data_IF_323175353631
#
_entry.id   IF_323175353631
#
_cell.length_a   1.000
_cell.length_b   1.000
_cell.length_c   1.000
_cell.angle_alpha   90.00
_cell.angle_beta   90.00
_cell.angle_gamma   90.00
#
_symmetry.space_group_name_H-M   'P 1'
#
loop_
_entity.id
_entity.type
_entity.pdbx_description
1 polymer ?
#
# COMPACT_ATOMS: atom_id res chain seq x y z
N UNK A 1 -8.27 -12.65 -4.81
CA UNK A 1 -7.05 -13.01 -4.75
C UNK A 1 -6.04 -12.52 -4.85
N UNK A 2 -4.89 -13.09 -4.32
CA UNK A 2 -3.53 -12.81 -3.98
C UNK A 2 -2.71 -12.92 -5.19
N UNK A 3 -2.09 -11.82 -5.81
CA UNK A 3 -0.89 -12.22 -7.10
C UNK A 3 0.44 -11.36 -6.86
N UNK A 4 1.99 -12.44 -7.59
CA UNK A 4 2.99 -11.25 -7.41
C UNK A 4 2.77 -10.67 -8.34
N UNK A 5 3.34 -9.65 -8.16
CA UNK A 5 3.63 -7.84 -9.27
C UNK A 5 5.41 -7.40 -9.07
N UNK A 6 5.71 -7.65 -10.23
CA UNK A 6 6.84 -6.94 -10.69
C UNK A 6 6.83 -5.70 -11.29
N UNK A 7 8.21 -4.59 -11.20
CA UNK A 7 7.75 -3.28 -11.98
C UNK A 7 7.30 -3.34 -12.60
N UNK A 8 7.12 -3.70 -13.49
CA UNK A 8 6.61 -3.75 -15.32
C UNK A 8 5.69 -3.67 -15.13
N UNK A 9 4.66 -4.22 -13.83
CA UNK A 9 3.08 -4.42 -14.32
C UNK A 9 2.39 -3.35 -13.38
N UNK A 10 3.52 -2.87 -12.36
CA UNK A 10 3.12 -2.39 -11.32
C UNK A 10 2.10 -1.11 -11.78
N UNK A 11 2.06 -0.26 -12.93
CA UNK A 11 1.07 0.89 -13.20
C UNK A 11 -0.13 0.31 -13.39
N UNK A 12 0.00 -0.26 -14.68
CA UNK A 12 -1.32 -0.69 -15.19
C UNK A 12 -2.06 -1.83 -14.29
N UNK A 13 -1.31 -2.42 -13.15
CA UNK A 13 -2.62 -3.77 -12.13
C UNK A 13 -2.95 -2.23 -11.00
N UNK A 14 -2.46 -1.15 -11.14
CA UNK A 14 -2.95 -0.10 -9.72
C UNK A 14 -3.76 1.13 -10.42
N UNK A 15 -3.90 1.25 -11.69
CA UNK A 15 -4.26 2.37 -12.41
C UNK A 15 -5.65 2.57 -12.16
N UNK A 16 -6.75 1.33 -11.85
CA UNK A 16 -8.27 1.50 -11.44
C UNK A 16 -8.88 0.79 -11.02
N UNK A 17 -9.59 1.30 -9.96
CA UNK A 17 -10.55 0.81 -8.81
C UNK A 17 -9.82 0.90 -7.31
N UNK A 18 -10.01 0.57 -6.72
CA UNK A 18 -9.19 -0.31 -5.42
C UNK A 18 -7.62 -0.98 -5.08
N UNK A 19 -7.03 -1.53 -5.19
CA UNK A 19 -6.22 -2.38 -4.88
C UNK A 19 -5.35 -2.21 -3.82
N UNK A 20 -4.92 -3.53 -3.19
CA UNK A 20 -3.83 -3.40 -2.11
C UNK A 20 -2.47 -3.97 -2.67
N UNK A 21 -1.80 -3.44 -2.24
CA UNK A 21 -0.16 -3.57 -2.75
C UNK A 21 0.53 -3.87 -1.23
N UNK A 22 1.18 -4.93 -1.23
CA UNK A 22 2.12 -5.07 -0.55
C UNK A 22 3.05 -5.77 -0.26
N UNK A 23 4.28 -5.01 0.18
CA UNK A 23 5.55 -5.19 0.05
C UNK A 23 6.55 -5.90 1.40
N UNK A 24 6.42 -7.23 1.01
CA UNK A 24 6.79 -8.06 2.04
C UNK A 24 8.57 -8.90 1.84
N UNK A 25 8.68 -9.82 3.20
CA UNK A 25 10.21 -10.62 2.52
C UNK A 25 9.75 -11.74 3.10
N UNK A 26 10.10 -13.05 2.58
CA UNK A 26 9.23 -14.07 3.10
C UNK A 26 9.86 -14.98 4.16
N UNK A 27 11.18 -14.20 5.01
CA UNK A 27 11.87 -14.71 6.06
C UNK A 27 12.06 -13.62 7.09
N UNK A 28 11.21 -12.59 6.57
CA UNK A 28 10.54 -11.79 7.49
C UNK A 28 9.45 -11.99 8.76
N UNK A 29 9.72 -12.30 10.21
CA UNK A 29 8.76 -13.03 11.04
C UNK A 29 7.92 -11.74 11.51
N UNK A 30 7.52 -10.33 10.85
CA UNK A 30 6.65 -9.91 11.39
C UNK A 30 5.50 -10.14 9.63
N UNK A 31 6.14 -10.46 8.65
CA UNK A 31 5.45 -10.64 7.86
C UNK A 31 5.00 -12.43 7.38
N UNK A 32 5.65 -13.14 8.07
CA UNK A 32 5.27 -14.63 8.38
C UNK A 32 3.64 -13.96 9.48
N UNK A 33 3.92 -13.33 10.47
CA UNK A 33 2.85 -13.17 11.01
C UNK A 33 1.54 -12.44 10.72
N UNK A 34 1.83 -11.29 9.67
CA UNK A 34 0.54 -11.12 8.86
C UNK A 34 -0.05 -11.63 7.37
N UNK A 35 0.88 -13.11 7.23
CA UNK A 35 0.35 -13.59 6.19
C UNK A 35 -1.17 -14.11 6.63
N UNK A 36 -1.16 -14.61 7.36
CA UNK A 36 -3.10 -15.42 7.87
C UNK A 36 -3.77 -14.26 7.74
N UNK A 37 -3.51 -13.24 8.00
CA UNK A 37 -4.79 -11.75 8.30
C UNK A 37 -4.67 -11.29 6.97
N UNK A 38 -3.70 -11.18 5.87
CA UNK A 38 -3.52 -11.34 4.55
C UNK A 38 -4.93 -11.96 3.91
N UNK A 39 -4.72 -13.05 3.94
CA UNK A 39 -5.12 -14.60 3.47
C UNK A 39 -6.71 -14.19 3.92
N UNK A 40 -6.96 -14.44 5.22
CA UNK A 40 -8.18 -14.00 5.80
C UNK A 40 -9.19 -12.69 4.74
N UNK A 41 -8.30 -11.61 4.62
CA UNK A 41 -9.29 -10.41 3.98
C UNK A 41 -9.05 -10.51 2.62
N UNK A 42 -8.04 -11.48 2.16
CA UNK A 42 -8.07 -12.10 0.64
C UNK A 42 -9.89 -13.00 0.05
N UNK A 43 -10.02 -13.77 1.59
CA UNK A 43 -10.90 -14.57 1.05
C UNK A 43 -12.47 -14.12 2.10
N UNK A 44 -12.16 -12.86 2.30
CA UNK A 44 -13.18 -12.08 3.00
C UNK A 44 -13.95 -11.33 1.88
N UNK A 45 -12.44 -10.47 0.97
CA UNK A 45 -13.31 -9.38 0.03
C UNK A 45 -12.32 -9.72 -1.62
N UNK A 46 -13.28 -10.53 -1.80
CA UNK A 46 -12.35 -10.98 -3.06
C UNK A 46 -12.57 -10.66 -4.89
N UNK A 47 -13.38 -9.41 -4.22
CA UNK A 47 -13.29 -8.71 -5.24
C UNK A 47 -12.20 -7.62 -5.22
N UNK A 48 -11.67 -7.10 -3.98
CA UNK A 48 -10.11 -6.43 -4.10
C UNK A 48 -9.09 -6.98 -4.10
N UNK A 49 -8.67 -6.63 -5.60
CA UNK A 49 -7.10 -7.17 -6.08
C UNK A 49 -6.27 -7.28 -5.39
N UNK A 50 -5.58 -7.87 -4.80
CA UNK A 50 -4.34 -7.98 -3.35
C UNK A 50 -3.01 -8.58 -4.09
N UNK A 51 -1.82 -7.42 -4.31
CA UNK A 51 -0.81 -7.19 -5.04
C UNK A 51 0.15 -7.55 -4.20
N UNK A 52 1.15 -8.91 -4.18
CA UNK A 52 2.30 -8.73 -3.39
C UNK A 52 3.93 -8.18 -4.42
N UNK A 53 4.44 -7.87 -3.72
CA UNK A 53 6.06 -7.50 -3.95
C UNK A 53 7.00 -8.18 -3.16
N UNK A 54 7.71 -8.83 -3.45
CA UNK A 54 8.89 -9.48 -2.62
C UNK A 54 10.22 -8.41 -2.68
N UNK A 55 9.93 -7.08 -1.51
CA UNK A 55 10.91 -6.30 -1.28
C UNK A 55 12.53 -6.41 -1.46
N UNK A 56 12.93 -7.66 -1.28
CA UNK A 56 14.23 -8.31 -1.62
C UNK A 56 14.64 -8.25 -3.04
N UNK A 57 13.90 -8.58 -3.77
CA UNK A 57 13.96 -8.98 -5.15
C UNK A 57 13.84 -7.92 -5.96
N UNK A 58 12.80 -7.23 -5.64
CA UNK A 58 12.31 -5.93 -6.55
C UNK A 58 12.98 -4.46 -5.85
N UNK A 59 14.35 -4.14 -5.28
CA UNK A 59 14.94 -3.30 -4.53
C UNK A 59 14.68 -1.74 -5.53
N UNK A 60 14.17 -1.82 -7.35
CA UNK A 60 13.95 -0.31 -7.74
C UNK A 60 12.30 0.08 -6.96
N UNK A 61 11.65 -0.84 -7.02
CA UNK A 61 10.83 -0.53 -6.53
C UNK A 61 10.11 -0.33 -4.76
N UNK A 62 11.19 -1.19 -4.08
CA UNK A 62 11.26 -0.59 -2.48
C UNK A 62 12.01 0.53 -2.33
N UNK A 63 12.92 1.34 -3.21
CA UNK A 63 13.34 2.52 -2.88
C UNK A 63 12.36 3.45 -3.48
N UNK A 64 11.78 3.33 -4.40
CA UNK A 64 10.48 3.87 -5.34
C UNK A 64 9.78 4.51 -4.22
N UNK A 65 9.21 3.47 -3.90
CA UNK A 65 7.76 3.83 -2.61
C UNK A 65 8.43 4.25 -0.98
N UNK A 66 9.76 4.04 -1.05
CA UNK A 66 10.84 4.81 0.19
C UNK A 66 10.02 3.82 1.42
N UNK A 67 10.14 2.18 0.92
CA UNK A 67 9.92 1.00 2.45
C UNK A 67 10.50 1.80 3.58
N UNK A 68 10.04 2.27 4.68
CA UNK A 68 10.92 1.85 5.35
C UNK A 68 10.78 0.88 7.42
N UNK A 69 9.41 -0.16 6.84
CA UNK A 69 9.18 -1.39 7.41
C UNK A 69 8.89 -2.56 6.71
N UNK A 70 8.99 -3.74 7.25
CA UNK A 70 8.44 -4.78 6.37
C UNK A 70 7.39 -5.51 7.64
N UNK A 71 6.23 -5.79 7.25
CA UNK A 71 5.93 -5.20 5.81
C UNK A 71 5.16 -4.08 5.39
N UNK A 72 5.24 -3.31 4.28
CA UNK A 72 4.52 -2.61 4.00
C UNK A 72 3.15 -2.39 3.06
N UNK A 73 2.26 -1.80 3.79
CA UNK A 73 0.84 -2.09 2.92
C UNK A 73 0.56 -0.83 2.45
N UNK A 74 0.22 -0.88 1.33
CA UNK A 74 -0.31 0.46 0.26
C UNK A 74 -1.61 0.39 -0.71
N UNK A 75 -2.71 0.87 0.11
CA UNK A 75 -4.31 0.86 -0.43
C UNK A 75 -3.95 2.39 -2.17
N UNK A 76 -4.32 1.45 -2.80
CA UNK A 76 -4.46 2.61 -4.14
C UNK A 76 -5.72 2.72 -4.17
N UNK A 77 -6.25 3.77 -4.85
CA UNK A 77 -7.82 4.16 -5.61
C UNK A 77 -7.51 4.57 -7.08
N UNK A 78 -7.48 4.39 -8.02
CA UNK A 78 -7.12 4.82 -9.67
C UNK A 78 -5.69 5.81 -9.79
N UNK A 79 -5.32 4.40 -9.00
CA UNK A 79 -3.55 5.20 -9.40
C UNK A 79 -2.91 5.94 -8.29
N UNK A 80 -3.42 6.56 -7.47
CA UNK A 80 -3.36 7.12 -6.22
C UNK A 80 -2.87 6.17 -4.77
N UNK A 81 -1.87 6.24 -4.75
CA UNK A 81 -1.40 5.42 -3.17
C UNK A 81 -2.38 6.22 -2.24
N UNK A 82 -3.79 6.14 -1.94
CA UNK A 82 -4.31 6.94 -0.73
C UNK A 82 -3.57 6.79 0.60
N UNK A 83 -3.09 5.35 0.99
CA UNK A 83 -3.22 5.25 2.72
C UNK A 83 -1.75 4.36 2.36
N UNK A 84 -0.80 4.34 2.91
CA UNK A 84 0.02 3.50 3.59
C UNK A 84 0.13 2.83 5.05
N UNK A 85 0.47 2.06 5.22
CA UNK A 85 0.89 1.34 6.64
C UNK A 85 2.20 0.49 6.81
N UNK A 86 2.61 1.19 7.96
CA UNK A 86 4.04 0.08 7.85
C UNK A 86 4.23 -0.68 8.64
N UNK A 87 4.33 -1.83 8.57
CA UNK A 87 4.20 -3.40 9.83
C UNK A 87 2.49 -3.73 9.40
N UNK A 88 2.60 -5.10 10.13
CA UNK A 88 1.61 -6.07 9.91
C UNK A 88 0.02 -5.13 11.09
N UNK A 89 -0.93 -5.56 10.29
CA UNK A 89 -2.19 -5.36 10.71
C UNK A 89 -3.30 -6.42 10.78
N UNK A 90 -4.85 -6.38 11.17
CA UNK A 90 -5.02 -7.13 11.39
C UNK A 90 -6.34 -7.16 10.27
N UNK A 91 -6.50 -8.12 9.78
CA UNK A 91 -7.66 -8.30 8.63
C UNK A 91 -8.68 -7.34 8.19
N UNK A 92 -9.09 -6.73 9.63
CA UNK A 92 -10.36 -6.07 9.95
C UNK A 92 -10.05 -4.41 9.72
N UNK A 93 -8.34 -4.19 10.29
CA UNK A 93 -8.53 -2.90 10.08
C UNK A 93 -8.04 -2.38 8.58
N UNK A 94 -7.51 -3.55 7.67
CA UNK A 94 -7.09 -3.52 6.16
C UNK A 94 -8.79 -3.23 5.66
N UNK A 95 -9.72 -4.07 6.14
CA UNK A 95 -10.61 -3.94 5.34
C UNK A 95 -11.73 -2.59 5.77
N UNK A 96 -11.62 -2.20 7.15
CA UNK A 96 -11.75 -0.77 7.18
C UNK A 96 -11.13 -0.02 6.33
N UNK A 97 -10.12 0.15 6.18
CA UNK A 97 -9.12 1.20 5.38
C UNK A 97 -9.38 1.16 3.57
N UNK A 98 -10.05 -0.32 3.35
CA UNK A 98 -10.31 -0.22 2.02
C UNK A 98 -11.68 0.46 1.87
N UNK A 99 -12.43 0.24 2.69
CA UNK A 99 -13.56 1.25 2.79
C UNK A 99 -13.93 2.60 2.94
N UNK A 100 -12.72 2.91 3.93
CA UNK A 100 -12.43 4.36 4.05
C UNK A 100 -11.99 5.27 2.64
N UNK A 101 -11.01 4.19 1.80
CA UNK A 101 -10.69 4.38 0.94
C UNK A 101 -11.41 4.80 -0.49
N UNK A 102 -12.76 3.95 -0.24
CA UNK A 102 -13.92 3.18 -1.47
C UNK A 102 -14.66 4.66 -1.04
N UNK A 103 -14.80 5.44 0.27
CA UNK A 103 -15.69 6.17 0.36
C UNK A 103 -14.84 7.87 0.13
N UNK A 104 -13.56 7.90 0.23
CA UNK A 104 -12.79 8.84 -0.04
C UNK A 104 -12.82 9.78 -1.16
N UNK A 105 -13.25 11.46 -1.15
CA UNK A 105 -13.03 11.99 -1.92
C UNK A 105 -11.85 12.47 -2.85
N UNK A 106 -11.75 11.44 -4.13
CA UNK A 106 -10.38 11.25 -4.87
C UNK A 106 -10.30 12.91 -5.40
N UNK A 107 -10.95 13.33 -5.77
CA UNK A 107 -10.62 15.00 -6.19
C UNK A 107 -9.99 15.86 -5.03
N UNK A 108 -10.20 15.69 -3.81
CA UNK A 108 -9.22 16.63 -2.72
C UNK A 108 -7.83 15.66 -2.06
N UNK A 109 -7.93 14.67 -2.28
CA UNK A 109 -6.87 13.58 -1.86
C UNK A 109 -5.96 13.60 -2.78
N UNK A 110 -6.38 13.82 -4.47
CA UNK A 110 -5.02 14.13 -5.32
C UNK A 110 -4.56 15.29 -5.12
N UNK A 111 -5.55 16.48 -4.84
CA UNK A 111 -5.08 18.10 -4.67
C UNK A 111 -4.30 17.87 -3.51
N UNK A 112 -4.49 17.43 -2.27
CA UNK A 112 -3.99 17.62 -1.46
C UNK A 112 -2.17 16.40 -1.58
N UNK A 113 -2.63 15.48 -2.06
CA UNK A 113 -0.63 14.89 -2.91
C UNK A 113 -0.27 15.92 -3.80
N UNK A 114 -1.10 16.31 -4.17
CA UNK A 114 -0.20 17.07 -5.52
C UNK A 114 0.73 18.36 -4.61
N UNK A 115 -0.35 19.18 -3.66
CA UNK A 115 0.15 19.99 -2.72
C UNK A 115 1.14 19.74 -2.26
N UNK A 116 1.29 18.74 -1.42
CA UNK A 116 2.27 18.40 -0.54
C UNK A 116 4.02 18.03 -1.52
N UNK A 117 3.15 17.33 -2.58
CA UNK A 117 4.49 16.81 -3.75
C UNK A 117 5.37 17.99 -3.44
N UNK A 118 4.31 19.28 -4.02
CA UNK A 118 5.29 20.71 -4.89
C UNK A 118 6.15 21.24 -3.67
N UNK A 119 5.20 21.17 -1.86
CA UNK A 119 6.21 21.20 -1.02
C UNK A 119 7.23 20.67 -0.49
N UNK A 120 7.55 19.16 -0.81
CA UNK A 120 8.52 18.47 -0.81
C UNK A 120 9.74 18.83 -1.69
N UNK A 121 9.27 18.89 -3.76
CA UNK A 121 10.15 19.74 -4.28
C UNK A 121 11.15 20.64 -4.07
N UNK A 122 10.09 21.48 -3.07
CA UNK A 122 10.80 23.12 -2.76
C UNK A 122 11.42 23.03 -1.31
N UNK A 123 11.26 22.07 -0.37
CA UNK A 123 11.78 21.63 1.03
C UNK A 123 13.35 20.70 1.35
N UNK A 124 12.89 19.89 -0.23
CA UNK A 124 14.24 18.77 -0.42
C UNK A 124 13.56 17.27 0.65
N UNK A 125 12.24 17.04 1.53
CA UNK A 125 12.68 16.62 2.64
C UNK A 125 11.88 15.52 1.60
N UNK A 126 12.46 14.40 1.63
CA UNK A 126 11.83 12.82 1.39
C UNK A 126 10.83 12.47 2.19
N UNK A 127 9.86 12.84 2.41
CA UNK A 127 8.07 12.43 3.22
C UNK A 127 7.71 11.76 2.65
N UNK A 128 7.51 10.28 2.59
CA UNK A 128 6.12 10.05 1.89
C UNK A 128 4.68 10.32 2.79
N UNK A 129 3.64 11.13 1.89
CA UNK A 129 2.84 11.81 2.34
C UNK A 129 1.57 11.17 2.76
N UNK A 130 1.70 9.59 2.93
CA UNK A 130 0.43 8.85 3.80
C UNK A 130 1.12 8.07 4.57
N UNK A 131 2.03 7.76 5.11
CA UNK A 131 2.13 6.74 6.41
C UNK A 131 0.94 6.89 7.55
N UNK A 132 0.58 6.41 7.77
CA UNK A 132 -0.36 6.17 8.66
C UNK A 132 -0.07 5.21 9.47
N UNK A 133 0.48 5.36 11.08
CA UNK A 133 0.65 4.35 12.05
C UNK A 133 -0.38 3.39 12.06
N UNK A 134 0.20 2.28 12.44
CA UNK A 134 -0.97 1.12 13.07
C UNK A 134 -1.49 1.83 14.36
N UNK A 135 -2.77 2.07 14.37
CA UNK A 135 -3.54 2.99 15.30
C UNK A 135 -3.09 1.84 16.79
N UNK A 136 -3.01 2.31 18.02
CA UNK A 136 -2.40 1.30 19.28
C UNK A 136 -3.46 0.36 19.77
#
# INVERSE_FOLDING_TARGET
MMRPLSSSEHDAALSSGIAVLVFRWSESPACQQFQPELDKFVAQHPECPVWTVEAVEQKDLSELHHLRALPSIVVYRDGLPARRFAGSMSADDLAASVDEVSQADMQEEYNDWVLEMIEMLDTGEAGSPFVTAPQP
#
